data_IF_854455334161
#
_entry.id   IF_854455334161
#
_cell.length_a   1.000
_cell.length_b   1.000
_cell.length_c   1.000
_cell.angle_alpha   90.00
_cell.angle_beta   90.00
_cell.angle_gamma   90.00
#
_symmetry.space_group_name_H-M   'P 1'
#
loop_
_entity.id
_entity.type
_entity.pdbx_description
1 polymer ?
#
# COMPACT_ATOMS: atom_id res chain seq x y z
N UNK A 1 5.22 40.47 53.43
CA UNK A 1 6.45 41.16 52.30
C UNK A 1 7.40 40.77 52.11
N UNK A 2 7.29 39.01 51.63
CA UNK A 2 7.96 38.47 51.42
C UNK A 2 8.22 37.02 50.18
N UNK A 3 6.86 37.53 49.54
CA UNK A 3 6.53 36.57 48.39
C UNK A 3 7.14 37.22 46.96
N UNK A 4 7.82 38.51 47.06
CA UNK A 4 8.25 39.00 45.49
C UNK A 4 9.56 38.82 44.97
N UNK A 5 10.31 38.05 45.92
CA UNK A 5 11.58 37.57 45.57
C UNK A 5 11.91 36.15 45.28
N UNK A 6 10.65 35.38 45.17
CA UNK A 6 10.74 34.02 45.11
C UNK A 6 10.86 33.96 43.47
N UNK A 7 9.74 34.70 42.93
CA UNK A 7 9.24 34.64 41.90
C UNK A 7 9.79 35.48 40.52
N UNK A 8 10.92 36.36 40.62
CA UNK A 8 11.87 36.69 40.29
C UNK A 8 13.13 35.34 39.84
N UNK A 9 13.47 34.79 40.58
CA UNK A 9 14.55 34.09 40.27
C UNK A 9 13.78 32.88 40.01
N UNK A 10 12.86 32.64 39.73
CA UNK A 10 12.69 31.33 38.84
C UNK A 10 11.73 31.52 37.22
N UNK A 11 11.86 32.64 37.35
CA UNK A 11 11.87 33.11 35.48
C UNK A 11 13.05 33.72 35.08
N UNK A 12 14.02 33.85 36.03
CA UNK A 12 15.39 34.03 34.85
C UNK A 12 16.34 32.34 34.87
N UNK A 13 15.56 31.72 36.02
CA UNK A 13 16.07 30.31 35.56
C UNK A 13 15.54 29.57 34.22
N UNK A 14 14.17 29.69 34.07
CA UNK A 14 13.20 29.64 33.01
C UNK A 14 14.06 29.92 31.89
N UNK A 15 14.24 31.43 31.28
CA UNK A 15 14.52 31.99 30.37
C UNK A 15 16.31 31.49 30.42
N UNK A 16 17.01 30.78 31.27
CA UNK A 16 18.38 30.25 30.58
C UNK A 16 18.39 28.76 30.30
N UNK A 17 17.35 28.47 31.24
CA UNK A 17 17.12 26.80 30.31
C UNK A 17 16.29 26.89 29.29
N UNK A 18 16.06 27.68 28.12
CA UNK A 18 15.35 27.94 27.17
C UNK A 18 16.62 28.30 26.06
N UNK A 19 17.36 29.11 26.49
CA UNK A 19 18.54 29.60 25.59
C UNK A 19 19.88 28.69 25.53
N UNK A 20 19.93 27.80 26.43
CA UNK A 20 20.78 26.41 26.06
C UNK A 20 20.65 25.04 25.76
N UNK A 21 19.95 25.58 24.81
CA UNK A 21 18.89 24.24 24.06
C UNK A 21 20.32 24.44 22.88
N UNK A 22 20.89 23.16 22.21
CA UNK A 22 21.69 23.79 20.98
C UNK A 22 20.82 23.44 19.83
N UNK A 23 19.98 24.11 19.67
CA UNK A 23 19.23 24.00 18.37
C UNK A 23 19.80 24.43 17.28
N UNK A 24 20.39 23.64 16.52
CA UNK A 24 20.65 23.31 14.90
C UNK A 24 21.98 22.33 14.69
N UNK A 25 22.40 21.03 15.58
CA UNK A 25 22.53 20.03 14.33
C UNK A 25 21.44 18.58 14.17
N UNK A 26 20.85 18.83 14.14
CA UNK A 26 20.10 17.61 13.90
C UNK A 26 19.60 17.43 12.62
N UNK A 27 18.74 18.98 12.78
CA UNK A 27 18.08 19.50 11.50
C UNK A 27 18.80 19.44 9.77
N UNK A 28 19.95 20.18 9.93
CA UNK A 28 20.49 19.95 9.10
C UNK A 28 21.00 18.38 8.48
N UNK A 29 21.64 17.48 9.60
CA UNK A 29 21.81 16.41 9.27
C UNK A 29 20.75 15.30 8.67
N UNK A 30 19.42 15.50 9.07
CA UNK A 30 18.27 14.94 8.70
C UNK A 30 17.90 15.25 7.50
N UNK A 31 18.01 16.82 7.05
CA UNK A 31 17.70 17.19 5.72
C UNK A 31 18.78 16.38 4.89
N UNK A 32 20.06 16.80 5.00
CA UNK A 32 21.20 16.25 4.44
C UNK A 32 21.22 14.21 3.77
N UNK A 33 20.65 14.11 5.28
CA UNK A 33 20.88 12.55 5.13
C UNK A 33 19.79 12.09 3.92
N UNK A 34 18.34 12.93 3.63
CA UNK A 34 17.23 12.96 3.31
C UNK A 34 17.51 13.68 1.80
N UNK A 35 18.43 14.34 0.96
CA UNK A 35 18.72 14.79 -0.33
C UNK A 35 20.15 13.93 -0.41
N UNK A 36 20.87 13.51 0.26
CA UNK A 36 22.43 12.54 0.07
C UNK A 36 21.91 11.32 -0.55
N UNK A 37 20.65 10.88 -0.43
CA UNK A 37 19.65 9.88 -1.27
C UNK A 37 19.63 10.06 -2.65
N UNK A 38 19.36 11.67 -3.10
CA UNK A 38 18.70 12.14 -4.12
C UNK A 38 20.06 12.22 -5.41
N UNK A 39 20.82 12.15 -4.79
CA UNK A 39 22.09 13.05 -5.96
C UNK A 39 22.56 12.06 -6.00
N UNK A 40 22.87 10.67 -5.44
CA UNK A 40 23.96 9.72 -5.63
C UNK A 40 23.79 8.76 -6.64
N UNK A 41 22.56 8.98 -7.71
CA UNK A 41 22.02 8.13 -8.64
C UNK A 41 21.67 8.74 -9.91
N UNK A 42 21.33 9.79 -10.32
CA UNK A 42 21.72 10.21 -11.49
C UNK A 42 23.00 9.83 -12.75
N UNK A 43 23.94 9.47 -12.42
CA UNK A 43 25.12 9.60 -12.78
C UNK A 43 25.53 8.20 -13.16
N UNK A 44 24.59 7.18 -13.64
CA UNK A 44 24.60 5.60 -14.32
C UNK A 44 23.26 5.98 -15.02
N UNK A 45 23.27 5.75 -16.22
CA UNK A 45 23.00 5.62 -17.75
C UNK A 45 21.62 4.57 -17.20
N UNK A 46 20.46 5.46 -16.69
CA UNK A 46 19.14 4.67 -15.69
C UNK A 46 18.29 4.91 -17.11
N UNK A 47 18.12 3.55 -17.75
CA UNK A 47 16.92 3.71 -18.26
C UNK A 47 15.69 3.61 -18.25
N UNK A 48 14.84 4.87 -18.67
CA UNK A 48 13.25 5.42 -18.70
C UNK A 48 12.41 4.30 -17.96
N UNK A 49 12.65 2.71 -18.28
CA UNK A 49 12.10 1.91 -17.66
C UNK A 49 12.57 1.60 -16.23
N UNK A 50 13.94 1.78 -15.96
CA UNK A 50 13.95 1.49 -14.87
C UNK A 50 13.72 2.07 -13.52
N UNK A 51 13.75 3.92 -13.94
CA UNK A 51 13.18 4.77 -13.12
C UNK A 51 11.63 4.52 -13.07
N UNK A 52 10.72 4.13 -13.95
CA UNK A 52 9.56 4.11 -14.09
C UNK A 52 9.41 2.88 -13.27
N UNK A 53 9.96 1.48 -12.94
CA UNK A 53 9.86 0.88 -12.28
C UNK A 53 10.16 0.73 -10.93
N UNK A 54 11.24 1.80 -10.27
CA UNK A 54 11.31 2.06 -9.07
C UNK A 54 10.34 3.34 -8.54
N UNK A 55 9.53 3.98 -9.15
CA UNK A 55 8.49 4.65 -9.50
C UNK A 55 7.97 3.60 -8.54
N UNK A 56 7.04 2.63 -9.54
CA UNK A 56 6.21 1.85 -9.15
C UNK A 56 6.17 0.66 -7.70
N UNK A 57 7.36 0.35 -7.75
CA UNK A 57 7.74 -0.18 -6.47
C UNK A 57 7.59 0.73 -5.48
N UNK A 58 8.13 2.12 -5.40
CA UNK A 58 8.26 2.66 -4.11
C UNK A 58 6.80 3.19 -3.78
N UNK A 59 5.77 3.43 -4.56
CA UNK A 59 4.59 3.84 -4.38
C UNK A 59 3.86 2.66 -4.69
N UNK A 60 4.16 1.33 -4.43
CA UNK A 60 3.23 0.49 -4.59
C UNK A 60 2.17 0.74 -5.70
N UNK A 61 2.25 1.12 -6.47
CA UNK A 61 1.10 1.58 -7.89
C UNK A 61 0.78 -0.21 -8.70
N UNK A 62 1.61 -1.28 -8.38
CA UNK A 62 1.53 -2.49 -8.71
C UNK A 62 0.12 -3.16 -8.25
N UNK A 63 -0.04 -2.82 -6.55
CA UNK A 63 -1.31 -3.54 -6.14
C UNK A 63 -2.70 -2.58 -6.97
N UNK A 64 -2.56 -1.10 -7.32
CA UNK A 64 -3.47 -0.62 -8.32
C UNK A 64 -4.26 -1.39 -9.14
N UNK A 65 -2.88 -1.14 -10.01
CA UNK A 65 -2.97 -2.16 -11.24
C UNK A 65 -3.70 -4.04 -11.53
N UNK A 66 -2.80 -4.34 -10.04
CA UNK A 66 -3.68 -6.25 -9.95
C UNK A 66 -4.75 -6.16 -9.41
N UNK A 67 -5.26 -4.63 -8.91
CA UNK A 67 -6.72 -4.40 -8.58
C UNK A 67 -7.80 -4.66 -9.86
N UNK A 68 -7.21 -3.85 -11.23
CA UNK A 68 -7.91 -3.89 -12.31
C UNK A 68 -7.76 -5.08 -12.54
N UNK A 69 -6.67 -5.39 -13.01
CA UNK A 69 -6.06 -6.65 -13.66
C UNK A 69 -7.15 -8.00 -13.73
N UNK A 70 -7.18 -7.93 -12.47
CA UNK A 70 -7.97 -9.07 -11.28
C UNK A 70 -9.42 -9.33 -11.57
N UNK A 71 -9.80 -8.17 -12.20
CA UNK A 71 -11.80 -8.07 -12.27
C UNK A 71 -11.46 -8.34 -13.80
N UNK A 72 -10.39 -8.09 -14.62
CA UNK A 72 -10.72 -8.22 -16.09
C UNK A 72 -10.36 -9.55 -16.35
N UNK A 73 -9.14 -10.55 -15.34
CA UNK A 73 -9.03 -11.94 -15.41
C UNK A 73 -10.35 -12.33 -14.74
N UNK A 74 -10.76 -11.92 -13.88
CA UNK A 74 -12.04 -12.70 -13.50
C UNK A 74 -12.94 -12.96 -14.65
N UNK A 75 -13.46 -11.81 -15.49
CA UNK A 75 -14.67 -12.35 -16.51
C UNK A 75 -14.23 -13.25 -17.57
N UNK A 76 -12.86 -13.06 -17.77
CA UNK A 76 -12.39 -13.60 -19.11
C UNK A 76 -12.17 -15.47 -18.60
N UNK A 77 -11.56 -15.90 -17.03
CA UNK A 77 -11.32 -17.17 -17.06
C UNK A 77 -12.75 -17.33 -16.29
N UNK A 78 -13.44 -17.16 -15.81
CA UNK A 78 -15.33 -17.47 -15.35
C UNK A 78 -15.93 -17.34 -17.01
N UNK A 79 -15.95 -16.67 -17.62
CA UNK A 79 -16.94 -16.22 -18.36
C UNK A 79 -18.57 -15.75 -18.19
N UNK A 80 -18.91 -15.53 -19.64
CA UNK A 80 -19.96 -14.78 -19.55
C UNK A 80 -21.16 -15.37 -18.48
N UNK A 81 -21.27 -16.50 -18.27
CA UNK A 81 -22.91 -17.22 -17.42
C UNK A 81 -22.29 -16.78 -16.24
N UNK A 82 -21.21 -17.19 -15.43
CA UNK A 82 -20.95 -16.84 -14.21
C UNK A 82 -21.02 -15.26 -14.15
N UNK A 83 -20.34 -14.03 -14.94
CA UNK A 83 -20.66 -13.19 -14.51
C UNK A 83 -22.00 -12.26 -14.25
N UNK A 84 -22.28 -13.08 -15.41
CA UNK A 84 -24.22 -12.65 -14.80
C UNK A 84 -24.73 -12.61 -13.37
N UNK A 85 -23.91 -13.46 -12.90
CA UNK A 85 -24.54 -14.15 -11.06
C UNK A 85 -23.26 -13.11 -10.29
N UNK A 86 -22.75 -12.32 -10.73
CA UNK A 86 -21.48 -11.61 -10.32
C UNK A 86 -21.85 -10.43 -9.59
N UNK A 87 -21.96 -10.13 -8.47
CA UNK A 87 -21.95 -8.58 -8.17
C UNK A 87 -20.65 -7.74 -7.95
N UNK A 88 -20.07 -8.30 -7.41
CA UNK A 88 -18.76 -7.52 -6.96
C UNK A 88 -17.25 -8.44 -7.32
N UNK A 89 -16.49 -7.93 -7.62
CA UNK A 89 -15.04 -8.40 -7.47
C UNK A 89 -14.13 -7.29 -7.17
N UNK A 90 -13.77 -7.94 -5.97
CA UNK A 90 -12.69 -7.03 -4.87
C UNK A 90 -11.39 -7.77 -4.27
N UNK A 91 -10.45 -7.28 -4.72
CA UNK A 91 -8.79 -7.71 -4.66
C UNK A 91 -8.88 -6.66 -2.78
N UNK A 92 -8.27 -7.83 -1.93
CA UNK A 92 -7.79 -7.29 -0.81
C UNK A 92 -6.43 -7.76 -0.33
N UNK A 93 -5.52 -7.20 -0.32
CA UNK A 93 -3.77 -8.21 0.00
C UNK A 93 -4.03 -9.10 -1.21
N UNK A 94 -3.82 -10.62 -0.63
CA UNK A 94 -4.16 -11.25 -1.70
C UNK A 94 -4.76 -12.10 -1.60
N UNK A 95 -6.30 -11.68 -1.08
CA UNK A 95 -7.47 -12.49 -1.15
C UNK A 95 -8.25 -11.67 -1.88
N UNK A 96 -9.20 -12.49 -3.29
CA UNK A 96 -10.12 -11.91 -4.11
C UNK A 96 -11.69 -12.30 -3.16
N UNK A 97 -12.25 -11.38 -3.09
CA UNK A 97 -13.83 -11.52 -3.02
C UNK A 97 -14.34 -11.34 -3.71
N UNK A 98 -15.51 -12.07 -3.79
CA UNK A 98 -16.22 -12.43 -4.90
C UNK A 98 -17.54 -12.63 -4.71
N UNK A 99 -18.44 -11.53 -5.13
CA UNK A 99 -20.06 -11.08 -4.18
C UNK A 99 -20.89 -11.81 -5.42
N UNK A 100 -21.16 -13.10 -5.19
CA UNK A 100 -22.60 -13.58 -5.95
C UNK A 100 -24.34 -13.24 -5.44
N UNK A 101 -24.95 -13.33 -6.91
CA UNK A 101 -26.31 -13.30 -6.00
C UNK A 101 -27.18 -14.46 -6.13
N UNK A 102 -26.15 -16.16 -6.41
CA UNK A 102 -26.92 -17.15 -6.52
C UNK A 102 -26.25 -18.10 -5.02
N UNK A 103 -26.62 -18.70 -4.09
CA UNK A 103 -26.10 -19.75 -3.58
C UNK A 103 -25.38 -21.16 -4.24
N UNK A 104 -26.56 -21.80 -4.53
CA UNK A 104 -26.26 -22.83 -5.36
C UNK A 104 -25.00 -22.82 -6.10
N UNK A 105 -24.56 -21.42 -7.17
CA UNK A 105 -23.36 -21.44 -7.66
C UNK A 105 -22.18 -20.96 -7.45
N UNK A 106 -22.56 -20.42 -5.52
CA UNK A 106 -21.48 -20.08 -5.00
C UNK A 106 -20.50 -21.51 -4.29
N UNK A 107 -21.66 -22.37 -4.10
CA UNK A 107 -21.29 -23.88 -3.52
C UNK A 107 -20.49 -24.45 -4.65
N UNK A 108 -21.14 -24.79 -5.83
CA UNK A 108 -20.29 -24.93 -7.18
C UNK A 108 -18.88 -24.22 -7.35
N UNK A 109 -18.54 -22.98 -7.49
CA UNK A 109 -17.34 -22.50 -7.22
C UNK A 109 -16.61 -22.57 -6.27
N UNK A 110 -17.13 -22.89 -4.72
CA UNK A 110 -16.35 -23.23 -3.97
C UNK A 110 -15.25 -24.74 -4.14
N UNK A 111 -15.96 -25.31 -4.37
CA UNK A 111 -15.56 -26.45 -4.67
C UNK A 111 -14.17 -26.52 -5.88
N UNK A 112 -14.07 -25.65 -6.87
CA UNK A 112 -13.60 -25.90 -7.67
C UNK A 112 -12.43 -24.20 -7.26
N UNK A 113 -12.77 -23.69 -6.34
CA UNK A 113 -11.67 -22.44 -5.97
C UNK A 113 -10.19 -23.02 -5.96
N UNK A 114 -9.72 -23.82 -5.98
CA UNK A 114 -8.04 -24.14 -6.18
C UNK A 114 -8.06 -23.32 -7.38
N UNK A 115 -8.47 -24.36 -8.61
CA UNK A 115 -8.53 -24.32 -10.10
C UNK A 115 -8.39 -22.84 -10.39
N UNK A 116 -9.60 -22.58 -9.63
CA UNK A 116 -9.17 -20.46 -10.04
C UNK A 116 -8.77 -20.14 -10.03
N UNK A 117 -7.96 -20.63 -8.79
CA UNK A 117 -6.52 -19.72 -8.28
C UNK A 117 -5.54 -19.84 -9.01
N UNK A 118 -5.79 -20.90 -9.36
CA UNK A 118 -4.41 -21.83 -10.36
C UNK A 118 -4.38 -20.27 -11.75
N UNK A 119 -6.24 -20.43 -12.75
CA UNK A 119 -6.28 -20.39 -13.55
C UNK A 119 -6.07 -18.63 -13.60
N UNK A 120 -6.73 -18.03 -12.75
CA UNK A 120 -6.43 -16.18 -12.42
C UNK A 120 -4.71 -16.31 -11.85
N UNK A 121 -4.17 -16.59 -11.76
CA UNK A 121 -2.62 -16.45 -11.39
C UNK A 121 -1.85 -16.46 -12.52
N UNK A 122 -2.09 -17.80 -13.44
CA UNK A 122 -1.77 -17.97 -15.05
C UNK A 122 -2.21 -17.01 -16.06
N UNK A 123 -3.95 -16.61 -16.18
CA UNK A 123 -3.82 -15.50 -16.68
C UNK A 123 -3.12 -14.12 -16.31
N UNK A 124 -3.43 -13.78 -15.45
CA UNK A 124 -2.15 -12.94 -15.15
C UNK A 124 -1.06 -13.12 -14.92
N UNK A 125 -0.21 -13.61 -15.15
CA UNK A 125 1.16 -14.45 -15.32
C UNK A 125 2.38 -14.19 -14.33
N UNK A 126 1.60 -13.45 -13.16
CA UNK A 126 1.71 -13.86 -11.97
C UNK A 126 0.97 -13.89 -10.51
N UNK A 127 1.66 -14.18 -9.26
CA UNK A 127 0.85 -14.80 -7.93
C UNK A 127 0.30 -14.01 -7.18
N UNK A 128 -1.06 -13.20 -8.04
CA UNK A 128 -1.72 -12.15 -7.07
C UNK A 128 -2.74 -12.61 -5.82
N UNK A 129 -3.44 -13.94 -6.40
CA UNK A 129 -4.21 -14.51 -5.93
C UNK A 129 -3.98 -15.59 -4.95
N UNK A 130 -3.79 -15.78 -3.92
CA UNK A 130 -3.43 -16.50 -3.07
C UNK A 130 -4.93 -17.71 -2.57
N UNK A 131 -5.93 -17.07 -2.08
CA UNK A 131 -7.33 -17.35 -1.95
C UNK A 131 -8.24 -16.53 -2.57
N UNK A 132 -9.59 -17.45 -2.77
CA UNK A 132 -11.19 -16.56 -3.12
C UNK A 132 -11.90 -17.29 -2.00
N UNK A 133 -12.56 -16.18 -1.57
CA UNK A 133 -14.08 -16.14 -0.87
C UNK A 133 -14.88 -15.25 -1.26
N UNK A 134 -16.03 -16.34 -1.38
CA UNK A 134 -16.87 -16.25 -2.48
C UNK A 134 -18.53 -16.00 -1.21
N UNK A 135 -19.12 -14.62 -1.16
CA UNK A 135 -20.20 -14.23 -0.59
C UNK A 135 -21.19 -13.94 -1.45
N UNK A 136 -22.40 -14.12 -0.60
CA UNK A 136 -23.77 -13.65 -1.47
C UNK A 136 -24.25 -12.51 -0.77
N UNK A 137 -24.87 -11.81 -2.10
CA UNK A 137 -25.60 -10.69 -1.82
C UNK A 137 -27.11 -10.32 -1.25
#
# INVERSE_FOLDING_TARGET
MVVSKFFRSFFLACIFLLFSFPLSKNITTFVNKKMSHYTTRYNSETSLKDVILAIFKRYRLNYGIDKVRVKEAWVEVVGAPIVKYTVSVRLQGSKLYVTLNNTALREDLNYGKSKLVTMLNEYLQKEVVKDIVFLVA
#
